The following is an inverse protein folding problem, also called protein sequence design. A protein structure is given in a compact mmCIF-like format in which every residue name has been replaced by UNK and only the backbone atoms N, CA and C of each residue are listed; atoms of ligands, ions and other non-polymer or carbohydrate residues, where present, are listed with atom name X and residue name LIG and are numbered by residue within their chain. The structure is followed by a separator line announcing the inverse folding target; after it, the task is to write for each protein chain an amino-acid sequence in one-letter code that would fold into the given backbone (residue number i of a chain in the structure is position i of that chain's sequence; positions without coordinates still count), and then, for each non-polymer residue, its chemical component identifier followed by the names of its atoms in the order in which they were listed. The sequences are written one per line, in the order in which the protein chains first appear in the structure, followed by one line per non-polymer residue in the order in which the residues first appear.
data_IF_629675167662
#
_entry.id   IF_629675167662
#
_cell.length_a   1.000
_cell.length_b   1.000
_cell.length_c   1.000
_cell.angle_alpha   90.00
_cell.angle_beta   90.00
_cell.angle_gamma   90.00
#
_symmetry.space_group_name_H-M   'P 1'
#
loop_
_entity.id
_entity.type
_entity.pdbx_description
1 polymer ?
#
# COMPACT_ATOMS: atom_id res chain seq x y z
N UNK A 1 -36.31 21.58 -4.44
CA UNK A 1 -35.36 21.49 -5.13
C UNK A 1 -34.54 20.50 -4.32
N UNK A 2 -34.20 18.78 -4.54
CA UNK A 2 -33.97 18.23 -4.23
C UNK A 2 -32.06 18.00 -4.06
N UNK A 3 -31.87 17.96 -3.09
CA UNK A 3 -30.27 18.36 -2.89
C UNK A 3 -29.80 16.46 -3.47
N UNK A 4 -28.80 16.63 -4.05
CA UNK A 4 -28.40 15.61 -4.38
C UNK A 4 -27.44 14.91 -3.43
N UNK A 5 -28.12 13.45 -3.62
CA UNK A 5 -27.57 12.63 -2.58
C UNK A 5 -26.67 11.40 -3.07
N UNK A 6 -25.47 11.59 -2.70
CA UNK A 6 -24.38 10.73 -3.62
C UNK A 6 -24.36 9.22 -3.02
N UNK A 7 -25.17 9.01 -2.15
CA UNK A 7 -25.06 7.56 -1.44
C UNK A 7 -26.35 6.92 -1.51
N UNK A 8 -27.22 7.60 -2.60
CA UNK A 8 -28.07 6.45 -3.09
C UNK A 8 -27.49 5.85 -4.58
N UNK A 9 -27.89 4.73 -4.79
CA UNK A 9 -27.14 3.84 -5.16
C UNK A 9 -28.48 4.09 -6.78
N UNK A 10 -28.24 4.46 -7.68
CA UNK A 10 -29.43 4.62 -8.99
C UNK A 10 -29.07 3.53 -10.16
N UNK A 11 -29.64 2.23 -9.70
CA UNK A 11 -28.93 1.42 -10.21
C UNK A 11 -29.93 1.69 -11.91
N UNK A 12 -29.19 1.53 -12.69
CA UNK A 12 -29.82 1.90 -13.91
C UNK A 12 -28.47 0.68 -14.79
N UNK A 13 -29.60 -0.14 -15.35
CA UNK A 13 -29.44 -1.09 -16.11
C UNK A 13 -29.67 -0.56 -17.67
N UNK A 14 -28.10 -0.49 -18.03
CA UNK A 14 -28.25 -0.29 -19.25
C UNK A 14 -28.00 -1.53 -20.16
N UNK A 15 -29.35 -1.75 -20.77
CA UNK A 15 -29.02 -3.18 -21.91
C UNK A 15 -27.67 -2.59 -22.54
N UNK A 16 -27.34 -3.70 -23.09
CA UNK A 16 -25.87 -3.62 -24.20
C UNK A 16 -26.01 -4.18 -25.37
N UNK A 17 -25.81 -3.90 -26.77
CA UNK A 17 -26.56 -4.28 -28.03
C UNK A 17 -25.11 -5.69 -28.82
N UNK A 18 -26.05 -6.50 -28.55
CA UNK A 18 -25.45 -7.42 -29.09
C UNK A 18 -24.97 -6.81 -30.58
N UNK A 19 -23.78 -7.20 -30.88
CA UNK A 19 -23.52 -7.09 -32.49
C UNK A 19 -22.34 -7.78 -33.00
N UNK A 20 -22.47 -8.34 -33.96
CA UNK A 20 -21.78 -9.23 -34.32
C UNK A 20 -20.01 -8.66 -35.01
N UNK A 21 -19.30 -9.65 -34.82
CA UNK A 21 -18.10 -9.90 -35.25
C UNK A 21 -18.10 -10.53 -36.49
N UNK A 22 -18.03 -10.25 -37.63
CA UNK A 22 -17.11 -10.69 -38.50
C UNK A 22 -16.11 -10.09 -39.51
N UNK A 23 -15.22 -10.37 -39.49
CA UNK A 23 -14.27 -10.12 -40.46
C UNK A 23 -13.70 -9.26 -41.11
N UNK A 24 -12.48 -8.88 -40.83
CA UNK A 24 -11.78 -8.68 -41.50
C UNK A 24 -10.18 -8.12 -41.58
N UNK A 25 -9.51 -9.29 -42.19
CA UNK A 25 -8.28 -9.48 -42.35
C UNK A 25 -7.60 -8.97 -43.31
N UNK A 26 -7.05 -7.96 -42.45
CA UNK A 26 -6.08 -6.98 -43.97
C UNK A 26 -4.22 -7.30 -43.00
N UNK A 27 -3.28 -7.52 -44.13
CA UNK A 27 -1.95 -7.68 -44.01
C UNK A 27 -1.42 -7.34 -43.05
N UNK A 28 -0.46 -8.37 -42.76
CA UNK A 28 0.46 -7.85 -41.72
C UNK A 28 1.95 -7.10 -42.20
N UNK A 29 2.52 -5.70 -41.21
CA UNK A 29 3.79 -5.64 -41.47
C UNK A 29 4.45 -5.70 -40.30
N UNK A 30 5.00 -6.79 -40.26
CA UNK A 30 6.06 -6.85 -39.16
C UNK A 30 7.18 -5.72 -38.86
N UNK A 31 7.00 -5.18 -37.51
CA UNK A 31 8.30 -4.09 -36.95
C UNK A 31 9.39 -4.66 -36.32
N UNK A 32 10.47 -4.29 -36.38
CA UNK A 32 11.82 -4.95 -35.65
C UNK A 32 11.54 -4.80 -34.10
N UNK A 33 12.57 -5.60 -33.45
CA UNK A 33 12.92 -5.10 -31.64
C UNK A 33 12.99 -4.28 -31.62
N UNK A 34 12.53 -2.93 -30.50
CA UNK A 34 13.14 -2.05 -30.83
C UNK A 34 14.37 -1.96 -29.36
N UNK A 35 15.38 -0.75 -29.13
CA UNK A 35 16.09 -1.21 -27.80
C UNK A 35 16.04 0.65 -27.75
N UNK A 36 15.54 1.10 -26.00
CA UNK A 36 15.88 2.40 -26.13
C UNK A 36 16.83 2.59 -24.43
N UNK A 37 17.79 3.53 -24.84
CA UNK A 37 18.60 3.61 -23.74
C UNK A 37 17.54 5.24 -22.59
N UNK A 38 17.54 4.45 -21.69
CA UNK A 38 16.96 5.32 -20.67
C UNK A 38 17.77 6.87 -20.07
N UNK A 39 17.26 7.84 -20.97
CA UNK A 39 17.54 9.05 -20.58
C UNK A 39 17.50 9.38 -19.14
N UNK A 40 18.74 10.64 -18.49
CA UNK A 40 18.45 10.88 -17.17
C UNK A 40 16.97 11.49 -16.68
N UNK A 41 16.26 12.28 -17.77
CA UNK A 41 14.40 12.90 -17.44
C UNK A 41 13.94 11.56 -17.20
N UNK A 42 14.42 10.40 -17.70
CA UNK A 42 14.17 9.31 -17.06
C UNK A 42 13.97 8.31 -15.88
N UNK A 43 14.90 9.10 -15.19
CA UNK A 43 15.44 8.15 -13.87
C UNK A 43 14.26 8.28 -13.03
N UNK A 44 14.24 6.83 -12.34
CA UNK A 44 13.90 6.59 -11.19
C UNK A 44 12.11 6.81 -11.19
N UNK A 45 11.30 6.39 -13.38
CA UNK A 45 10.31 6.47 -13.50
C UNK A 45 10.14 4.81 -13.17
N UNK A 46 8.79 4.33 -13.54
CA UNK A 46 8.70 3.04 -13.21
C UNK A 46 8.65 2.68 -14.91
N UNK A 47 8.65 1.64 -15.25
CA UNK A 47 8.57 1.34 -16.81
C UNK A 47 7.17 0.96 -17.53
N UNK A 48 6.27 0.74 -16.75
CA UNK A 48 4.68 0.75 -17.25
C UNK A 48 4.61 2.26 -17.39
N UNK A 49 5.28 3.78 -16.50
CA UNK A 49 5.15 4.91 -16.40
C UNK A 49 5.84 5.84 -17.86
N UNK A 50 7.33 4.73 -17.93
CA UNK A 50 7.78 5.20 -19.02
C UNK A 50 7.33 4.93 -20.38
N UNK A 51 7.24 3.77 -20.76
CA UNK A 51 5.91 3.22 -21.82
C UNK A 51 4.54 4.21 -21.76
N UNK A 52 3.85 4.83 -20.75
CA UNK A 52 3.09 5.77 -21.02
C UNK A 52 3.08 7.37 -21.59
N UNK A 53 4.92 7.31 -21.24
CA UNK A 53 5.39 8.86 -21.19
C UNK A 53 5.73 8.77 -23.09
N UNK A 54 6.79 7.74 -23.52
CA UNK A 54 7.43 7.20 -24.68
C UNK A 54 6.48 6.76 -25.54
N UNK A 55 5.62 5.80 -25.33
CA UNK A 55 4.86 4.92 -26.11
C UNK A 55 3.84 5.01 -25.96
N UNK A 56 2.89 6.02 -25.96
CA UNK A 56 1.46 6.23 -25.35
C UNK A 56 0.17 5.41 -26.23
N UNK A 57 0.42 4.44 -27.40
CA UNK A 57 -0.30 3.33 -28.12
C UNK A 57 -0.16 2.08 -27.75
N UNK A 58 0.87 2.04 -26.69
CA UNK A 58 1.02 0.63 -25.81
C UNK A 58 0.11 0.41 -24.73
N UNK A 59 -0.34 -0.07 -24.70
CA UNK A 59 -1.85 -0.25 -23.29
C UNK A 59 -1.18 -1.51 -22.45
N UNK A 60 -0.83 -0.88 -21.00
CA UNK A 60 -0.77 -1.31 -19.86
C UNK A 60 -0.75 -2.90 -20.06
N UNK A 61 -2.25 -3.59 -20.86
CA UNK A 61 -2.19 -4.76 -20.90
C UNK A 61 -1.33 -5.81 -21.81
N UNK A 62 -0.24 -4.82 -22.93
CA UNK A 62 0.23 -5.48 -23.95
C UNK A 62 1.75 -5.20 -22.97
N UNK A 63 1.70 -4.19 -22.04
CA UNK A 63 3.25 -4.23 -21.17
C UNK A 63 3.32 -5.65 -20.31
N UNK A 64 2.17 -5.48 -19.99
CA UNK A 64 1.83 -6.96 -18.77
C UNK A 64 2.31 -8.13 -19.21
N UNK A 65 1.17 -8.37 -20.58
CA UNK A 65 2.23 -9.39 -21.11
C UNK A 65 3.55 -9.70 -21.87
N UNK A 66 3.86 -8.82 -22.52
CA UNK A 66 5.53 -8.89 -22.81
C UNK A 66 6.33 -9.15 -21.21
N UNK A 67 6.24 -8.62 -19.77
CA UNK A 67 6.85 -8.58 -18.92
C UNK A 67 6.50 -10.06 -18.26
N UNK A 68 5.21 -10.88 -18.55
CA UNK A 68 5.08 -11.68 -18.32
C UNK A 68 5.33 -13.34 -19.60
N UNK A 69 5.73 -12.80 -20.41
CA UNK A 69 6.69 -13.84 -21.23
C UNK A 69 7.72 -13.27 -21.54
N UNK A 70 8.45 -12.72 -20.64
CA UNK A 70 9.99 -12.75 -20.54
C UNK A 70 10.33 -12.02 -22.05
N UNK A 71 9.72 -10.87 -22.75
CA UNK A 71 9.69 -10.35 -24.21
C UNK A 71 10.06 -8.85 -23.65
N UNK A 72 9.77 -8.58 -22.51
CA UNK A 72 10.49 -6.96 -22.33
C UNK A 72 11.45 -7.15 -21.09
N UNK A 73 12.38 -6.40 -21.81
CA UNK A 73 13.69 -6.81 -20.87
C UNK A 73 14.49 -5.39 -20.38
N UNK A 74 15.39 -5.49 -19.44
CA UNK A 74 15.69 -4.08 -19.22
C UNK A 74 17.56 -4.66 -18.71
N UNK A 75 18.74 -3.98 -19.63
CA UNK A 75 19.62 -4.86 -19.87
C UNK A 75 19.77 -5.94 -19.77
N UNK A 76 19.06 -6.85 -20.43
CA UNK A 76 18.79 -8.19 -20.75
C UNK A 76 18.16 -9.23 -20.06
N UNK A 77 17.78 -8.31 -18.68
CA UNK A 77 17.30 -8.78 -17.54
C UNK A 77 15.63 -9.09 -17.42
N UNK A 78 14.36 -9.72 -17.07
CA UNK A 78 13.55 -9.82 -17.12
C UNK A 78 12.70 -9.08 -15.95
N UNK A 79 12.03 -7.92 -16.70
CA UNK A 79 11.11 -6.82 -16.09
C UNK A 79 10.07 -6.85 -15.31
N UNK A 80 9.58 -6.06 -14.09
CA UNK A 80 8.09 -5.92 -14.20
C UNK A 80 7.72 -4.60 -14.52
N UNK A 81 6.23 -4.47 -15.12
CA UNK A 81 5.55 -2.93 -15.24
C UNK A 81 5.58 -2.03 -14.58
N UNK A 82 6.30 -2.61 -12.85
CA UNK A 82 6.32 -1.83 -11.36
C UNK A 82 8.05 -1.36 -11.21
N UNK A 83 8.71 -2.06 -11.80
CA UNK A 83 10.00 -1.75 -11.55
C UNK A 83 10.30 -0.41 -12.21
N UNK A 84 11.10 -0.11 -11.65
CA UNK A 84 12.35 1.11 -11.39
C UNK A 84 13.50 1.26 -12.05
N UNK A 85 13.73 2.40 -13.42
CA UNK A 85 14.15 2.47 -14.29
C UNK A 85 15.76 3.46 -14.07
N UNK A 86 16.39 3.15 -14.66
CA UNK A 86 18.00 4.32 -14.06
C UNK A 86 17.88 4.61 -15.33
N UNK A 87 18.66 5.89 -15.48
CA UNK A 87 19.21 6.66 -16.74
C UNK A 87 20.53 5.28 -16.92
N UNK A 88 20.75 5.18 -18.15
CA UNK A 88 21.64 4.61 -19.16
C UNK A 88 21.29 2.87 -19.71
N UNK A 89 20.19 2.77 -18.80
CA UNK A 89 19.90 1.04 -19.28
C UNK A 89 19.28 1.72 -20.06
N UNK A 90 19.56 -0.36 -20.92
CA UNK A 90 18.81 -0.36 -22.36
C UNK A 90 17.45 -1.14 -22.14
N UNK A 91 16.31 -0.32 -22.45
CA UNK A 91 14.81 -0.98 -22.89
C UNK A 91 14.90 -1.98 -23.88
N UNK A 92 14.88 -3.36 -23.74
CA UNK A 92 14.65 -3.79 -25.29
C UNK A 92 12.62 -3.99 -24.76
N UNK A 93 12.15 -3.65 -26.05
CA UNK A 93 10.88 -3.98 -26.49
C UNK A 93 10.50 -4.36 -27.78
N UNK A 94 9.79 -5.59 -27.46
CA UNK A 94 9.63 -6.79 -29.06
C UNK A 94 8.25 -5.90 -29.87
N UNK A 95 8.39 -6.23 -31.37
CA UNK A 95 7.12 -5.77 -32.21
C UNK A 95 6.04 -5.89 -31.09
N UNK A 96 5.06 -4.39 -31.74
CA UNK A 96 3.70 -4.61 -31.40
C UNK A 96 3.41 -4.46 -32.42
N UNK A 97 2.24 -5.38 -32.55
CA UNK A 97 1.20 -5.83 -33.66
C UNK A 97 -0.02 -4.94 -32.57
N UNK A 98 0.01 -3.40 -33.20
CA UNK A 98 -1.25 -3.05 -32.64
C UNK A 98 -2.56 -2.89 -33.57
N UNK A 99 -3.01 -3.99 -33.11
CA UNK A 99 -4.09 -4.01 -33.96
C UNK A 99 -5.43 -3.16 -32.48
N UNK A 100 -5.57 -2.39 -33.30
CA UNK A 100 -6.88 -1.09 -32.83
C UNK A 100 -6.63 0.24 -33.19
N UNK A 101 -7.39 1.32 -33.96
CA UNK A 101 -7.36 2.91 -33.46
C UNK A 101 -7.02 3.48 -32.03
N UNK A 102 -6.26 4.32 -32.37
CA UNK A 102 -6.02 4.91 -31.28
C UNK A 102 -7.00 5.22 -30.03
N UNK A 103 -6.81 4.77 -29.03
CA UNK A 103 -8.38 4.68 -27.64
C UNK A 103 -8.67 6.67 -27.73
N UNK A 104 -8.98 6.43 -28.42
CA UNK A 104 -9.62 8.23 -28.67
C UNK A 104 -10.30 8.35 -26.79
N UNK A 105 -9.73 9.52 -25.92
CA UNK A 105 -10.36 9.26 -24.72
C UNK A 105 -11.61 9.51 -25.03
N UNK A 106 -12.36 8.43 -23.85
CA UNK A 106 -13.85 8.77 -23.62
C UNK A 106 -13.81 9.87 -22.98
N UNK A 107 -14.54 11.01 -24.01
CA UNK A 107 -14.98 12.61 -23.28
C UNK A 107 -15.16 12.36 -21.59
N UNK A 108 -14.44 12.97 -20.94
CA UNK A 108 -15.21 13.00 -19.34
C UNK A 108 -16.79 13.52 -19.50
N UNK A 109 -17.21 13.01 -18.49
CA UNK A 109 -18.45 12.98 -18.18
C UNK A 109 -18.89 15.11 -17.72
N UNK A 110 -19.63 15.68 -18.11
CA UNK A 110 -19.91 16.78 -17.82
C UNK A 110 -21.10 16.84 -16.28
N UNK A 111 -19.77 17.24 -15.36
CA UNK A 111 -21.01 17.68 -13.86
C UNK A 111 -22.08 18.34 -13.85
N UNK A 112 -23.07 18.14 -13.61
CA UNK A 112 -23.84 19.13 -12.91
C UNK A 112 -24.03 19.87 -12.07
N UNK A 113 -24.59 20.86 -12.07
CA UNK A 113 -24.25 22.09 -10.93
C UNK A 113 -24.48 21.51 -9.66
N UNK A 114 -25.36 21.05 -9.49
CA UNK A 114 -25.79 19.96 -7.95
C UNK A 114 -24.57 18.80 -7.52
N UNK A 115 -23.53 18.78 -8.71
CA UNK A 115 -22.55 17.52 -8.43
C UNK A 115 -21.16 18.29 -7.89
N UNK A 116 -21.68 20.02 -8.76
CA UNK A 116 -20.34 20.89 -8.51
C UNK A 116 -20.40 21.29 -7.01
N UNK A 117 -21.81 21.67 -6.77
CA UNK A 117 -21.95 22.75 -5.51
C UNK A 117 -21.66 21.19 -4.40
N UNK A 118 -22.13 20.18 -4.35
CA UNK A 118 -21.92 18.92 -3.15
C UNK A 118 -20.05 18.80 -3.59
N UNK A 119 -19.38 18.82 -4.63
CA UNK A 119 -18.06 18.46 -5.03
C UNK A 119 -17.30 19.48 -3.46
N UNK A 120 -17.91 20.74 -3.89
CA UNK A 120 -17.05 22.20 -2.80
C UNK A 120 -17.62 22.39 -1.60
N UNK A 121 -18.54 22.09 -1.39
CA UNK A 121 -19.21 21.82 -0.02
C UNK A 121 -18.42 20.99 0.61
N UNK A 122 -17.90 19.87 0.53
CA UNK A 122 -16.62 18.69 1.38
C UNK A 122 -15.63 19.84 1.30
N UNK A 123 -14.62 20.75 0.69
CA UNK A 123 -14.08 21.58 0.90
C UNK A 123 -13.79 22.15 2.31
N UNK A 124 -12.50 21.61 3.27
CA UNK A 124 -12.10 21.66 4.08
C UNK A 124 -11.03 22.80 4.14
N UNK A 125 -9.92 22.25 3.40
CA UNK A 125 -9.07 23.48 2.81
C UNK A 125 -8.69 23.66 1.24
N UNK A 126 -8.18 24.65 1.05
CA UNK A 126 -7.70 25.12 -0.13
C UNK A 126 -6.38 26.11 -0.10
N UNK A 127 -5.20 25.67 -0.51
CA UNK A 127 -3.96 26.60 -0.76
C UNK A 127 -3.58 26.40 -2.35
N UNK A 128 -2.29 26.97 -2.72
CA UNK A 128 -1.87 26.46 -3.76
C UNK A 128 -1.24 25.41 -4.65
N UNK A 129 -1.26 24.71 -3.54
CA UNK A 129 -0.29 23.12 -3.97
C UNK A 129 -1.69 22.16 -3.21
N UNK A 130 -2.49 22.17 -2.16
CA UNK A 130 -3.35 21.35 -1.48
C UNK A 130 -4.57 21.94 -1.98
N UNK A 131 -5.50 20.56 -1.71
CA UNK A 131 -7.17 20.64 -1.28
C UNK A 131 -7.22 19.49 -0.23
N UNK A 132 -7.92 20.19 0.76
CA UNK A 132 -8.38 18.88 1.47
C UNK A 132 -10.19 19.00 1.00
N UNK A 133 -10.75 17.74 1.48
CA UNK A 133 -11.93 17.78 1.85
C UNK A 133 -12.27 16.59 2.40
N UNK A 134 -13.41 16.99 3.26
CA UNK A 134 -14.23 16.23 3.86
C UNK A 134 -15.11 14.98 3.38
N UNK A 135 -14.71 13.68 3.04
CA UNK A 135 -15.43 12.61 2.50
C UNK A 135 -16.32 12.45 3.47
N UNK A 136 -17.96 12.15 2.94
CA UNK A 136 -18.69 11.60 3.64
C UNK A 136 -18.81 10.18 3.77
N UNK A 137 -19.52 9.41 3.92
CA UNK A 137 -19.56 7.81 4.64
C UNK A 137 -20.70 7.49 3.25
N UNK A 138 -20.14 6.24 2.36
CA UNK A 138 -20.80 5.92 1.26
C UNK A 138 -19.69 6.52 0.06
N UNK A 139 -19.31 8.05 0.06
CA UNK A 139 -19.12 8.10 -1.37
C UNK A 139 -17.43 7.33 -1.08
N UNK A 140 -17.43 6.36 -2.58
CA UNK A 140 -15.91 5.79 -2.57
C UNK A 140 -14.85 6.70 -2.84
N UNK A 141 -13.67 6.21 -2.97
CA UNK A 141 -12.22 7.56 -3.94
C UNK A 141 -12.42 7.09 -4.99
N UNK A 142 -12.29 6.19 -5.32
CA UNK A 142 -12.27 5.80 -6.74
C UNK A 142 -13.08 5.26 -7.55
N UNK A 143 -13.60 5.25 -8.60
CA UNK A 143 -14.59 4.30 -9.22
C UNK A 143 -13.81 2.66 -9.94
N UNK A 144 -14.56 1.80 -9.43
CA UNK A 144 -14.58 0.65 -9.92
C UNK A 144 -15.53 0.10 -11.21
N UNK A 145 -15.86 -0.92 -11.58
CA UNK A 145 -16.78 -1.47 -12.38
C UNK A 145 -18.37 -1.97 -11.78
N UNK A 146 -18.68 -0.88 -10.56
CA UNK A 146 -19.98 -1.22 -10.34
C UNK A 146 -20.15 0.46 -9.01
N UNK A 147 -19.26 1.16 -9.70
CA UNK A 147 -19.13 2.71 -8.83
C UNK A 147 -19.15 3.73 -9.47
N UNK A 148 -20.35 4.09 -10.01
CA UNK A 148 -20.56 5.07 -11.19
C UNK A 148 -20.54 6.92 -10.17
N UNK A 149 -20.55 6.68 -8.89
CA UNK A 149 -20.66 7.77 -7.89
C UNK A 149 -19.57 7.71 -7.17
N UNK A 150 -18.47 8.72 -7.37
CA UNK A 150 -17.19 8.70 -6.47
C UNK A 150 -16.21 9.85 -6.51
N UNK A 151 -15.08 10.18 -5.45
CA UNK A 151 -14.60 11.54 -5.12
C UNK A 151 -14.04 11.65 -6.41
N UNK A 152 -13.34 10.49 -7.54
CA UNK A 152 -12.16 11.11 -8.35
C UNK A 152 -13.04 11.23 -9.42
N UNK A 153 -14.22 11.02 -9.63
CA UNK A 153 -15.36 11.60 -10.75
C UNK A 153 -15.77 12.90 -10.32
N UNK A 154 -15.84 13.97 -9.37
CA UNK A 154 -15.79 14.98 -8.94
C UNK A 154 -15.21 15.91 -8.96
N UNK A 155 -13.44 15.30 -8.98
CA UNK A 155 -12.17 16.50 -9.10
C UNK A 155 -12.00 17.01 -9.90
N UNK A 156 -13.06 17.36 -11.28
CA UNK A 156 -13.19 18.52 -12.28
C UNK A 156 -13.85 19.41 -11.18
N UNK A 157 -14.63 19.54 -10.61
CA UNK A 157 -15.63 20.53 -9.94
C UNK A 157 -14.53 21.05 -9.04
N UNK A 158 -13.06 20.41 -8.92
CA UNK A 158 -12.65 21.32 -7.88
C UNK A 158 -11.02 21.73 -8.25
N UNK A 159 -11.22 21.65 -9.35
CA UNK A 159 -10.16 22.66 -10.45
C UNK A 159 -10.34 23.87 -9.73
N UNK A 160 -10.75 24.37 -9.47
CA UNK A 160 -11.15 26.14 -9.11
C UNK A 160 -10.36 26.69 -10.08
N UNK A 161 -9.45 27.90 -9.59
CA UNK A 161 -8.23 28.68 -10.40
C UNK A 161 -6.95 27.72 -10.75
N UNK A 162 -7.23 26.17 -10.72
CA UNK A 162 -5.95 25.50 -11.21
C UNK A 162 -5.73 25.55 -12.77
N UNK A 163 -4.79 25.69 -13.64
CA UNK A 163 -4.84 24.83 -14.85
C UNK A 163 -4.69 23.81 -15.24
N UNK A 164 -4.85 22.28 -14.03
CA UNK A 164 -5.32 21.12 -14.12
C UNK A 164 -5.78 20.46 -12.76
N UNK A 165 -7.19 19.44 -13.53
CA UNK A 165 -7.95 18.86 -12.21
C UNK A 165 -6.48 18.15 -11.23
N UNK A 166 -7.00 18.40 -10.38
CA UNK A 166 -6.41 18.14 -8.68
C UNK A 166 -6.51 16.14 -8.88
N UNK A 167 -5.24 15.73 -8.37
CA UNK A 167 -4.87 14.74 -7.80
C UNK A 167 -4.98 13.78 -6.57
N UNK A 168 -5.62 12.66 -6.84
CA UNK A 168 -5.67 11.96 -5.49
C UNK A 168 -4.05 11.23 -5.13
N UNK A 169 -3.51 11.78 -4.19
CA UNK A 169 -2.36 10.85 -3.81
C UNK A 169 -2.60 10.01 -2.42
N UNK A 170 -3.64 9.79 -2.23
CA UNK A 170 -4.24 8.75 -1.02
C UNK A 170 -5.86 8.51 -1.09
N UNK A 171 -5.99 7.21 -0.30
CA UNK A 171 -7.56 7.04 -0.53
C UNK A 171 -7.92 6.84 0.82
N UNK A 172 -9.64 6.67 1.18
CA UNK A 172 -10.39 6.16 2.03
C UNK A 172 -10.85 5.18 1.94
N UNK A 173 -11.19 4.09 2.46
CA UNK A 173 -12.44 2.88 1.36
C UNK A 173 -14.07 3.75 1.48
N UNK A 174 -14.76 3.11 1.40
CA UNK A 174 -16.09 4.15 0.72
C UNK A 174 -16.50 4.37 2.14
N UNK A 175 -17.40 3.55 3.27
CA UNK A 175 -17.88 3.49 4.38
C UNK A 175 -17.12 4.73 4.74
N UNK A 176 -15.77 4.46 5.16
CA UNK A 176 -15.12 5.77 6.21
C UNK A 176 -15.09 7.32 5.60
N UNK A 177 -15.30 7.83 6.28
CA UNK A 177 -15.22 9.15 6.33
C UNK A 177 -14.35 9.98 6.57
N UNK A 178 -14.00 11.94 5.99
CA UNK A 178 -12.63 12.48 6.89
C UNK A 178 -12.06 12.68 6.01
N UNK A 179 -11.39 13.55 6.50
CA UNK A 179 -10.32 14.17 6.02
C UNK A 179 -9.26 13.37 4.62
N UNK A 180 -9.36 13.95 3.41
CA UNK A 180 -8.48 13.36 2.08
C UNK A 180 -8.05 14.90 1.32
N UNK A 181 -6.75 14.44 0.91
CA UNK A 181 -6.18 15.44 0.38
C UNK A 181 -5.64 14.90 -0.94
N UNK A 182 -6.24 16.02 -1.92
CA UNK A 182 -5.67 16.35 -3.03
C UNK A 182 -4.80 17.33 -3.71
N UNK A 183 -3.93 16.94 -4.26
CA UNK A 183 -2.96 17.62 -5.16
C UNK A 183 -3.26 18.79 -6.30
N UNK A 184 -3.19 19.92 -6.55
CA UNK A 184 -3.58 20.67 -7.37
C UNK A 184 -2.91 20.98 -8.36
N UNK A 185 -1.40 20.39 -8.34
CA UNK A 185 -0.39 20.53 -9.70
C UNK A 185 0.15 18.89 -9.38
N UNK A 186 0.92 18.58 -10.39
CA UNK A 186 1.79 17.21 -10.55
C UNK A 186 2.80 17.27 -9.90
N UNK A 187 3.38 18.49 -9.48
CA UNK A 187 4.83 18.62 -8.74
C UNK A 187 3.71 19.01 -6.94
N UNK A 188 2.83 19.03 -6.03
CA UNK A 188 2.44 18.89 -5.39
C UNK A 188 1.34 17.00 -5.46
N UNK A 189 1.41 16.81 -6.34
CA UNK A 189 1.14 15.48 -6.12
C UNK A 189 2.72 14.53 -5.89
N UNK A 190 3.35 14.36 -6.81
CA UNK A 190 4.58 13.64 -6.10
C UNK A 190 4.97 14.14 -4.80
N UNK A 191 5.18 15.44 -4.49
CA UNK A 191 5.20 15.41 -3.47
C UNK A 191 4.48 15.19 -1.92
N UNK A 192 3.64 14.88 -2.18
CA UNK A 192 2.26 14.58 -0.99
C UNK A 192 2.82 12.86 -1.16
N UNK A 193 2.45 12.46 -2.07
CA UNK A 193 2.69 10.88 -2.92
C UNK A 193 3.99 10.70 -1.95
N UNK A 194 5.25 11.32 -2.23
CA UNK A 194 6.74 10.91 -1.35
C UNK A 194 6.04 10.93 0.16
N UNK A 195 5.69 11.24 0.66
CA UNK A 195 5.04 12.08 2.06
C UNK A 195 4.25 10.67 2.97
N UNK A 196 3.01 10.09 2.08
CA UNK A 196 2.52 8.95 2.66
C UNK A 196 2.83 8.06 1.87
N UNK A 197 3.40 7.78 0.90
CA UNK A 197 4.72 5.93 0.69
C UNK A 197 5.95 6.22 1.48
N UNK A 198 6.41 7.61 2.40
CA UNK A 198 7.45 7.81 3.25
C UNK A 198 7.00 7.54 4.63
N UNK A 199 5.53 7.62 4.86
CA UNK A 199 5.43 7.42 6.31
C UNK A 199 5.44 8.86 7.39
N UNK A 200 5.87 10.03 6.89
CA UNK A 200 5.88 11.22 6.94
C UNK A 200 4.44 11.75 7.61
N UNK A 201 3.54 11.44 6.78
CA UNK A 201 2.13 12.03 6.95
C UNK A 201 1.72 11.62 7.91
N UNK A 202 1.46 11.97 9.00
CA UNK A 202 0.68 11.84 10.36
C UNK A 202 -1.03 11.99 9.75
N UNK A 203 -1.55 10.80 10.25
CA UNK A 203 -3.44 10.82 10.39
C UNK A 203 -3.20 10.16 11.38
N UNK A 204 -4.45 10.82 12.09
CA UNK A 204 -5.52 10.18 13.45
C UNK A 204 -6.83 10.07 12.66
N UNK A 205 -7.56 8.80 13.28
CA UNK A 205 -9.02 8.23 13.02
C UNK A 205 -9.22 8.55 14.18
N UNK A 206 -10.58 8.96 14.21
CA UNK A 206 -11.60 8.22 15.32
C UNK A 206 -12.18 7.09 14.98
N UNK A 207 -12.53 6.37 15.85
CA UNK A 207 -13.36 5.19 15.65
C UNK A 207 -14.33 5.15 16.79
N UNK A 208 -15.81 4.32 16.95
CA UNK A 208 -16.46 4.14 17.91
C UNK A 208 -15.89 2.21 17.62
N UNK A 209 -15.61 1.37 18.88
CA UNK A 209 -15.35 -0.10 18.50
C UNK A 209 -16.22 -0.72 19.65
N UNK A 210 -16.53 -2.06 19.73
CA UNK A 210 -17.70 -2.79 20.39
C UNK A 210 -16.88 -3.32 21.26
N UNK A 211 -17.00 -3.19 22.55
CA UNK A 211 -16.43 -3.45 23.75
C UNK A 211 -15.58 -2.22 24.39
N UNK A 212 -14.13 -2.96 25.15
CA UNK A 212 -13.66 -1.59 25.72
C UNK A 212 -12.40 -2.47 25.68
N UNK A 213 -10.75 -2.36 24.94
CA UNK A 213 -9.68 -3.08 24.81
C UNK A 213 -9.29 -2.72 26.06
N UNK A 214 -8.59 -4.04 26.78
CA UNK A 214 -8.19 -4.08 28.03
C UNK A 214 -6.66 -3.12 28.24
N UNK A 215 -6.10 -3.01 27.40
CA UNK A 215 -4.97 -1.86 26.72
C UNK A 215 -5.55 -0.49 26.35
N UNK A 216 -4.85 0.47 27.11
CA UNK A 216 -5.56 2.02 27.46
C UNK A 216 -4.80 2.03 26.00
N UNK A 217 -3.90 2.42 25.45
CA UNK A 217 -2.73 2.70 24.61
C UNK A 217 -1.64 1.46 24.24
N UNK A 218 -2.20 1.04 22.91
CA UNK A 218 -1.05 -0.49 22.34
C UNK A 218 -1.28 -0.20 20.95
N UNK A 219 -0.07 -1.08 20.64
CA UNK A 219 0.35 -1.26 19.24
C UNK A 219 -0.02 -2.39 18.35
N UNK A 220 -0.75 -2.49 17.12
CA UNK A 220 -1.35 -3.46 16.52
C UNK A 220 -0.18 -3.75 15.55
N UNK A 221 0.59 -4.96 15.50
CA UNK A 221 1.63 -5.27 14.55
C UNK A 221 1.28 -6.45 13.81
N UNK A 222 0.42 -6.29 13.17
CA UNK A 222 -0.76 -7.80 12.83
C UNK A 222 -0.04 -7.30 10.92
N UNK A 223 0.39 -8.18 9.86
CA UNK A 223 0.39 -8.43 8.81
C UNK A 223 -0.94 -8.49 7.89
N UNK A 224 -0.95 -8.02 6.54
CA UNK A 224 -2.21 -8.49 6.17
C UNK A 224 -2.18 -8.80 4.73
N UNK A 225 -2.85 -9.69 4.40
CA UNK A 225 -2.98 -10.34 2.80
C UNK A 225 -4.43 -10.17 2.66
N UNK A 226 -4.38 -9.84 0.90
CA UNK A 226 -5.73 -10.50 0.37
C UNK A 226 -6.74 -11.85 0.59
N UNK A 227 -7.38 -11.72 0.98
CA UNK A 227 -8.33 -13.19 1.42
C UNK A 227 -8.50 -14.07 -0.54
N UNK A 228 -7.82 -15.45 -0.03
CA UNK A 228 -8.21 -15.88 -1.63
C UNK A 228 -9.42 -16.74 -1.75
N UNK A 229 -9.97 -16.10 -3.46
CA UNK A 229 -10.99 -16.84 -3.34
C UNK A 229 -12.11 -15.91 -3.55
N UNK A 230 -13.18 -16.29 -3.87
CA UNK A 230 -14.61 -15.44 -4.52
C UNK A 230 -14.67 -14.22 -3.31
N UNK A 231 -14.40 -14.16 -1.60
CA UNK A 231 -14.98 -13.39 -0.76
C UNK A 231 -14.00 -12.09 -1.04
N UNK A 232 -14.54 -11.46 -2.52
CA UNK A 232 -14.28 -9.84 -2.78
C UNK A 232 -12.76 -9.33 -2.40
N UNK A 233 -13.01 -8.57 -2.24
CA UNK A 233 -11.67 -7.23 -1.01
C UNK A 233 -11.41 -7.09 -0.14
N UNK A 234 -12.27 -8.72 1.22
CA UNK A 234 -11.56 -8.59 2.23
C UNK A 234 -10.44 -9.11 2.54
N UNK A 235 -10.01 -8.15 3.75
CA UNK A 235 -8.21 -8.44 3.79
C UNK A 235 -8.30 -9.33 5.23
N UNK A 236 -7.30 -9.64 5.72
CA UNK A 236 -7.21 -11.25 6.40
C UNK A 236 -5.85 -10.74 7.42
N UNK A 237 -5.60 -11.07 8.81
CA UNK A 237 -4.30 -11.19 9.19
C UNK A 237 -3.65 -12.50 8.34
N UNK A 238 -2.41 -12.29 8.56
CA UNK A 238 -1.70 -13.41 7.69
C UNK A 238 -0.02 -13.64 7.78
N UNK A 239 0.20 -14.22 8.95
CA UNK A 239 1.52 -14.19 9.19
C UNK A 239 2.63 -13.83 8.74
N UNK A 240 2.25 -15.20 7.80
CA UNK A 240 3.15 -15.86 6.73
C UNK A 240 3.95 -15.03 5.68
N UNK A 241 2.52 -14.78 4.76
CA UNK A 241 2.19 -13.79 3.40
C UNK A 241 1.74 -12.43 3.63
N UNK A 242 1.44 -12.45 4.61
CA UNK A 242 0.99 -11.09 5.00
C UNK A 242 1.88 -9.88 4.67
N UNK A 243 1.36 -8.37 4.35
CA UNK A 243 2.12 -7.02 4.05
C UNK A 243 2.40 -7.06 5.49
N UNK A 244 3.09 -5.95 6.19
CA UNK A 244 3.71 -5.43 7.44
C UNK A 244 2.46 -4.45 7.42
N UNK A 245 1.84 -4.41 8.35
CA UNK A 245 0.86 -3.22 8.70
C UNK A 245 1.11 -3.33 9.99
N UNK A 246 0.93 -1.92 10.63
CA UNK A 246 1.28 -1.42 11.79
C UNK A 246 0.23 -0.10 12.12
N UNK A 247 -0.67 -0.17 13.42
CA UNK A 247 -1.64 1.01 13.96
C UNK A 247 -1.63 0.89 15.54
N UNK A 248 -1.25 2.44 16.08
CA UNK A 248 -1.78 2.39 17.27
C UNK A 248 -3.03 2.99 17.21
N UNK A 249 -3.63 2.32 19.18
CA UNK A 249 -4.93 2.82 19.28
C UNK A 249 -4.56 3.37 20.65
N UNK A 250 -5.30 4.54 21.20
CA UNK A 250 -5.35 4.80 22.29
C UNK A 250 -7.18 5.01 22.57
N UNK A 251 -7.40 4.74 23.41
CA UNK A 251 -8.49 4.87 24.12
C UNK A 251 -8.95 6.10 24.86
N UNK A 252 -9.70 7.15 24.07
CA UNK A 252 -9.93 8.30 24.53
C UNK A 252 -11.22 8.26 25.56
N UNK A 253 -11.98 7.08 25.60
CA UNK A 253 -13.47 7.46 26.40
C UNK A 253 -14.36 6.30 26.31
N UNK A 254 -14.83 5.87 27.69
CA UNK A 254 -15.86 4.39 27.45
C UNK A 254 -16.79 4.85 27.63
N UNK A 255 -17.92 4.44 26.74
CA UNK A 255 -19.36 3.87 26.87
C UNK A 255 -19.79 3.14 27.75
N UNK A 256 -19.37 3.17 28.79
CA UNK A 256 -20.14 1.38 29.60
C UNK A 256 -18.82 0.61 29.20
N UNK A 257 -19.23 -0.53 29.38
CA UNK A 257 -18.27 -1.80 28.93
C UNK A 257 -18.98 -2.32 27.44
N UNK A 258 -19.79 -1.74 26.99
CA UNK A 258 -20.57 -1.75 25.60
C UNK A 258 -19.68 -1.22 24.65
N UNK A 259 -19.15 -0.21 24.53
CA UNK A 259 -18.12 0.65 23.49
C UNK A 259 -17.13 1.52 23.96
N UNK A 260 -16.37 1.91 22.96
CA UNK A 260 -15.17 2.53 23.68
C UNK A 260 -15.17 3.38 22.29
N UNK A 261 -14.52 4.83 22.81
CA UNK A 261 -14.13 5.89 21.65
C UNK A 261 -12.76 5.63 21.84
N UNK A 262 -12.44 5.73 20.52
CA UNK A 262 -10.59 5.27 20.40
C UNK A 262 -9.80 6.51 18.98
N UNK A 263 -8.92 6.55 19.36
CA UNK A 263 -7.88 7.45 18.61
C UNK A 263 -7.26 6.10 17.66
N UNK A 264 -7.12 6.43 16.48
CA UNK A 264 -6.21 4.98 15.97
C UNK A 264 -5.17 5.92 15.24
N UNK A 265 -4.19 5.49 15.17
CA UNK A 265 -3.18 6.38 14.12
C UNK A 265 -2.19 5.08 13.12
N UNK A 266 -3.00 4.91 12.01
CA UNK A 266 -1.74 4.04 10.80
C UNK A 266 -0.25 4.53 10.81
N UNK A 267 0.41 3.71 11.27
CA UNK A 267 1.63 3.89 10.43
C UNK A 267 1.90 3.62 8.82
N UNK A 268 1.68 2.26 8.62
CA UNK A 268 1.23 1.72 6.94
C UNK A 268 0.16 2.46 6.85
N UNK A 269 -0.09 1.71 5.62
CA UNK A 269 -1.64 2.48 4.66
C UNK A 269 -2.21 0.89 4.00
N UNK A 270 -2.58 -0.09 4.30
CA UNK A 270 -3.06 -1.40 3.75
C UNK A 270 -4.32 -1.07 3.84
N UNK A 271 -5.20 -1.74 2.77
CA UNK A 271 -6.93 -1.52 2.38
C UNK A 271 -7.28 -2.61 3.56
N UNK A 272 -8.15 -2.13 4.23
CA UNK A 272 -9.26 -1.51 5.57
C UNK A 272 -8.19 -1.68 6.62
N UNK A 273 -6.79 -2.01 6.58
CA UNK A 273 -5.99 -1.93 7.62
C UNK A 273 -6.74 -1.71 9.78
N UNK A 274 -7.23 -0.37 9.48
CA UNK A 274 -7.79 0.01 10.79
C UNK A 274 -8.82 -1.03 11.08
N UNK A 275 -10.03 -1.18 10.20
CA UNK A 275 -11.28 -2.37 10.58
C UNK A 275 -10.36 -3.54 10.83
N UNK A 276 -9.70 -4.51 9.91
CA UNK A 276 -8.88 -5.50 9.89
C UNK A 276 -8.26 -5.50 11.60
N UNK A 277 -7.53 -4.84 12.10
CA UNK A 277 -6.99 -4.57 13.58
C UNK A 277 -7.72 -4.45 14.27
N UNK A 278 -8.21 -3.69 14.24
CA UNK A 278 -9.71 -3.91 15.66
C UNK A 278 -10.13 -4.67 15.95
N UNK A 279 -11.08 -5.43 14.17
CA UNK A 279 -11.76 -6.51 14.80
C UNK A 279 -10.54 -7.64 14.91
N UNK A 280 -9.28 -7.96 14.72
CA UNK A 280 -8.51 -8.82 15.14
C UNK A 280 -7.93 -8.93 16.52
N UNK A 281 -8.20 -7.76 17.64
CA UNK A 281 -7.99 -7.87 18.67
C UNK A 281 -9.17 -8.02 19.52
N UNK A 282 -10.69 -8.29 19.05
CA UNK A 282 -11.70 -8.84 19.09
C UNK A 282 -12.42 -7.53 19.48
N UNK A 283 -12.30 -6.17 18.99
CA UNK A 283 -12.91 -4.98 19.08
C UNK A 283 -13.41 -3.92 17.90
N UNK A 284 -14.52 -4.86 17.32
CA UNK A 284 -14.55 -4.53 15.26
C UNK A 284 -14.95 -2.90 15.56
N UNK A 285 -15.33 -2.57 14.64
CA UNK A 285 -15.82 -0.93 14.41
C UNK A 285 -17.19 -1.05 14.13
N UNK A 286 -17.62 0.14 15.06
CA UNK A 286 -19.50 0.16 15.06
C UNK A 286 -19.71 0.72 14.10
N UNK A 287 -20.65 -0.75 12.93
CA UNK A 287 -21.11 -0.46 11.95
C UNK A 287 -20.71 -1.10 10.92
N UNK A 288 -19.18 -1.88 11.29
CA UNK A 288 -18.63 -2.63 9.99
C UNK A 288 -18.71 -4.00 10.31
N UNK A 289 -20.32 -4.31 9.38
CA UNK A 289 -20.29 -5.51 9.04
C UNK A 289 -19.58 -6.48 8.15
N UNK A 290 -18.75 -5.92 7.46
CA UNK A 290 -18.05 -6.61 6.93
C UNK A 290 -16.61 -7.45 7.97
N UNK A 291 -16.21 -7.06 8.84
CA UNK A 291 -15.39 -7.36 9.78
C UNK A 291 -15.95 -8.31 11.03
N UNK A 292 -17.14 -7.49 11.65
CA UNK A 292 -17.37 -7.32 12.64
C UNK A 292 -18.80 -8.34 12.66
N UNK A 293 -19.31 -8.32 11.53
CA UNK A 293 -20.40 -8.96 11.56
C UNK A 293 -21.67 -8.26 12.23
N UNK A 294 -22.60 -9.19 12.18
CA UNK A 294 -23.86 -9.16 13.41
C UNK A 294 -23.25 -8.26 14.82
N UNK A 295 -22.01 -8.49 15.43
CA UNK A 295 -21.38 -8.33 16.80
C UNK A 295 -20.70 -6.50 16.52
N UNK A 296 -21.12 -6.08 15.37
CA UNK A 296 -20.34 -4.85 15.32
C UNK A 296 -21.33 -3.75 15.32
N UNK A 297 -22.92 -4.15 15.33
CA UNK A 297 -24.24 -3.41 15.61
C UNK A 297 -24.41 -3.28 17.04
N UNK A 298 -24.20 -2.00 17.58
CA UNK A 298 -25.02 -1.03 18.66
C UNK A 298 -26.79 -1.28 18.54
N UNK A 299 -27.25 -1.91 19.71
CA UNK A 299 -28.52 -1.60 19.82
C UNK A 299 -29.29 -0.24 19.86
N UNK A 300 -30.46 -0.08 19.89
CA UNK A 300 -30.72 1.08 19.87
C UNK A 300 -30.81 2.75 18.59
N UNK A 301 -31.12 3.37 18.99
CA UNK A 301 -30.72 4.89 18.07
C UNK A 301 -29.70 5.13 17.22
N UNK A 302 -28.41 4.06 17.74
CA UNK A 302 -27.47 4.13 16.62
C UNK A 302 -27.41 3.98 15.54
N UNK A 303 -26.94 4.51 14.86
CA UNK A 303 -26.76 4.42 13.43
C UNK A 303 -26.30 2.75 12.12
N UNK A 304 -26.39 2.58 11.71
CA UNK A 304 -25.67 1.39 11.01
C UNK A 304 -25.04 1.48 10.39
N UNK A 305 -24.32 2.96 10.00
CA UNK A 305 -23.30 3.64 9.00
C UNK A 305 -21.58 3.18 10.24
N UNK A 306 -20.82 3.09 8.95
CA UNK A 306 -19.47 2.95 9.83
C UNK A 306 -19.35 4.36 11.03
N UNK A 307 -18.42 3.60 11.99
CA UNK A 307 -18.14 4.79 13.06
C UNK A 307 -16.65 4.94 12.51
N UNK A 308 -15.93 4.77 11.58
CA UNK A 308 -14.69 5.37 11.26
C UNK A 308 -14.34 6.83 10.48
N UNK A 309 -14.08 7.57 11.30
CA UNK A 309 -13.19 8.88 10.80
C UNK A 309 -12.11 9.30 10.49
N UNK A 310 -11.49 9.77 9.42
CA UNK A 310 -10.15 10.53 9.25
C UNK A 310 -10.16 12.00 9.64
N UNK A 311 -10.08 12.02 11.30
CA UNK A 311 -10.40 13.06 11.68
C UNK A 311 -9.22 14.72 11.28
N UNK A 312 -7.95 14.10 11.48
CA UNK A 312 -7.07 14.78 11.08
C UNK A 312 -5.80 14.07 10.53
N UNK A 313 -5.28 15.22 9.17
CA UNK A 313 -4.09 15.43 8.35
C UNK A 313 -3.69 16.09 8.76
N UNK A 314 -1.80 15.46 9.13
CA UNK A 314 -0.87 16.51 9.55
C UNK A 314 0.20 15.76 8.46
N UNK A 315 0.95 16.68 7.56
CA UNK A 315 1.52 16.58 6.76
C UNK A 315 2.77 17.76 6.26
N UNK A 316 3.87 17.29 5.92
CA UNK A 316 4.48 18.68 5.35
C UNK A 316 4.19 19.14 3.85
N UNK A 317 4.19 20.52 3.88
CA UNK A 317 3.51 21.39 2.38
C UNK A 317 5.26 21.68 1.62
N UNK A 318 4.75 21.77 0.50
CA UNK A 318 5.74 22.16 -0.73
C UNK A 318 6.41 23.34 0.02
N UNK A 319 5.53 24.03 0.35
CA UNK A 319 5.99 25.51 0.84
C UNK A 319 6.68 25.75 2.38
N UNK A 320 6.71 24.75 2.48
CA UNK A 320 8.19 24.68 4.07
C UNK A 320 7.23 24.05 5.33
N UNK A 321 6.05 24.70 5.87
CA UNK A 321 5.45 24.51 6.28
C UNK A 321 4.32 23.03 6.75
N UNK A 322 3.85 23.03 7.86
CA UNK A 322 3.13 22.00 7.79
C UNK A 322 1.62 21.98 7.97
N UNK A 323 0.85 21.31 6.58
CA UNK A 323 -0.48 21.46 6.47
C UNK A 323 -1.10 20.33 7.55
N UNK A 324 -2.26 21.10 8.48
CA UNK A 324 -2.79 20.31 9.93
C UNK A 324 -3.93 20.62 9.83
N UNK A 325 -4.93 19.92 9.38
CA UNK A 325 -6.28 20.10 8.68
C UNK A 325 -7.16 18.71 9.54
N UNK A 326 -7.91 19.16 10.02
CA UNK A 326 -9.25 18.22 10.75
C UNK A 326 -10.59 18.76 10.14
N UNK A 327 -10.69 17.10 9.67
CA UNK A 327 -12.49 16.94 9.23
C UNK A 327 -13.57 16.72 10.47
N UNK A 328 -14.64 17.60 10.33
CA UNK A 328 -15.67 17.44 11.28
C UNK A 328 -16.38 15.93 11.10
N UNK A 329 -17.06 15.75 12.07
CA UNK A 329 -17.56 14.20 12.34
C UNK A 329 -18.95 14.54 11.10
N UNK A 330 -19.06 12.78 10.55
CA UNK A 330 -20.36 13.06 9.69
C UNK A 330 -21.78 13.29 10.94
N UNK A 331 -22.63 13.52 10.70
CA UNK A 331 -23.97 13.51 11.20
C UNK A 331 -24.38 12.02 12.19
N UNK A 332 -24.17 10.88 11.55
CA UNK A 332 -24.59 9.69 12.53
C UNK A 332 -23.19 9.23 13.43
N UNK A 333 -22.02 10.00 13.26
CA UNK A 333 -21.29 9.47 14.22
C UNK A 333 -21.32 10.85 15.45
N UNK A 334 -21.48 11.84 14.68
CA UNK A 334 -21.61 12.71 16.01
C UNK A 334 -23.02 12.94 17.01
N UNK A 335 -24.34 12.18 16.40
CA UNK A 335 -25.32 11.84 16.85
C UNK A 335 -25.04 10.67 17.87
N UNK A 336 -24.74 9.40 17.70
CA UNK A 336 -24.00 8.17 18.15
C UNK A 336 -22.85 8.84 19.52
N UNK A 337 -21.91 9.81 19.13
CA UNK A 337 -21.16 10.20 20.55
C UNK A 337 -22.45 10.95 21.61
N UNK A 338 -23.19 12.07 21.30
CA UNK A 338 -24.14 12.45 21.66
C UNK A 338 -24.69 11.28 22.57
N UNK A 339 -25.42 10.33 22.01
CA UNK A 339 -26.29 9.14 22.35
C UNK A 339 -25.28 8.07 23.62
N UNK A 340 -24.22 8.22 23.03
CA UNK A 340 -23.67 7.45 24.19
C UNK A 340 -22.87 8.40 25.17
N UNK A 341 -23.32 9.45 25.52
CA UNK A 341 -22.60 10.51 26.55
C UNK A 341 -21.52 11.00 26.39
N UNK A 342 -20.56 10.98 25.30
CA UNK A 342 -18.85 11.11 25.17
C UNK A 342 -18.84 12.62 25.42
N UNK A 343 -17.43 13.00 25.89
CA UNK A 343 -17.44 14.52 25.73
C UNK A 343 -16.57 14.56 24.51
N UNK A 344 -16.67 15.62 23.37
CA UNK A 344 -15.95 15.56 22.20
C UNK A 344 -14.41 16.66 22.83
N UNK A 345 -14.29 17.39 23.63
CA UNK A 345 -13.39 18.05 24.29
C UNK A 345 -11.97 17.33 24.39
N UNK A 346 -12.54 15.80 24.47
CA UNK A 346 -11.14 15.43 25.32
C UNK A 346 -10.36 14.97 24.19
N UNK A 347 -11.53 14.58 23.03
CA UNK A 347 -10.75 13.58 21.79
C UNK A 347 -9.46 14.52 20.81
N UNK A 348 -9.03 15.41 21.32
CA UNK A 348 -8.24 16.13 20.44
C UNK A 348 -6.71 16.34 21.19
N UNK A 349 -6.61 14.92 20.83
CA UNK A 349 -4.96 14.64 22.01
C UNK A 349 -4.30 15.03 21.36
N UNK A 350 -2.45 15.23 21.47
CA UNK A 350 -1.63 15.65 21.13
C UNK A 350 -1.11 14.35 20.49
N UNK A 351 -0.61 14.61 19.22
CA UNK A 351 0.01 14.05 18.25
C UNK A 351 1.57 14.08 18.66
N UNK A 352 2.01 12.63 19.52
CA UNK A 352 3.20 12.51 19.59
C UNK A 352 4.08 12.53 18.47
N UNK A 353 4.85 14.02 18.78
CA UNK A 353 6.01 14.20 17.74
C UNK A 353 7.31 13.31 17.70
N UNK A 354 7.54 12.19 16.65
CA UNK A 354 8.57 11.55 16.32
C UNK A 354 9.62 12.67 16.43
N UNK A 355 10.07 12.61 18.12
CA UNK A 355 11.46 13.23 17.66
C UNK A 355 12.67 13.06 16.56
N UNK A 356 13.00 13.54 15.64
CA UNK A 356 13.48 13.98 14.54
C UNK A 356 15.17 13.13 14.52
N UNK A 357 14.70 11.17 14.38
CA UNK A 357 15.58 10.64 14.39
C UNK A 357 15.30 10.78 12.52
N UNK A 358 16.37 11.81 12.50
CA UNK A 358 16.85 11.53 10.83
C UNK A 358 17.22 10.38 10.69
N UNK A 359 17.37 9.89 8.72
CA UNK A 359 17.76 8.68 8.64
C UNK A 359 19.07 8.70 9.06
N UNK A 360 20.30 9.48 9.44
CA UNK A 360 21.23 9.61 10.04
C UNK A 360 21.19 9.14 11.15
N UNK A 361 20.30 9.36 12.49
CA UNK A 361 20.58 8.95 13.54
C UNK A 361 19.88 7.56 14.08
N UNK A 362 19.38 7.10 12.94
CA UNK A 362 18.56 5.73 12.70
C UNK A 362 19.75 4.84 11.66
N UNK A 363 20.76 5.41 10.88
CA UNK A 363 21.63 4.63 10.34
C UNK A 363 22.46 4.67 11.14
N UNK A 364 22.99 5.45 12.49
CA UNK A 364 23.61 5.97 13.24
C UNK A 364 23.91 4.50 14.65
N UNK A 365 22.22 4.17 14.87
CA UNK A 365 22.00 3.42 15.89
C UNK A 365 22.21 2.07 15.13
N UNK A 366 21.33 2.13 14.01
CA UNK A 366 21.84 0.71 13.73
C UNK A 366 23.11 -0.06 13.45
N UNK A 367 24.46 1.02 12.96
CA UNK A 367 25.77 0.93 12.87
C UNK A 367 26.02 0.71 14.37
N UNK A 368 26.20 1.29 15.46
CA UNK A 368 26.36 1.10 16.26
C UNK A 368 25.91 -0.28 17.18
N UNK A 369 24.54 -0.94 16.99
CA UNK A 369 23.99 -1.97 17.29
C UNK A 369 24.55 -3.40 16.53
N UNK A 370 25.14 -2.69 15.56
CA UNK A 370 25.54 -3.62 14.69
C UNK A 370 27.45 -4.03 15.23
N UNK A 371 27.66 -2.94 15.46
CA UNK A 371 29.33 -2.73 16.51
C UNK A 371 29.12 -3.60 17.39
N UNK A 372 27.96 -3.55 18.63
CA UNK A 372 27.69 -4.35 19.74
C UNK A 372 27.92 -5.66 19.39
N UNK A 373 26.88 -6.36 18.53
CA UNK A 373 27.14 -7.74 18.03
C UNK A 373 28.21 -8.00 17.77
N UNK A 374 29.40 -7.51 17.36
CA UNK A 374 30.24 -7.59 16.53
C UNK A 374 31.26 -7.98 17.82
N UNK A 375 30.97 -7.37 19.14
CA UNK A 375 31.92 -6.93 19.85
C UNK A 375 31.59 -8.29 20.84
N UNK A 376 30.14 -8.17 20.94
CA UNK A 376 29.89 -9.93 21.90
C UNK A 376 30.13 -11.31 21.24
N UNK A 377 29.97 -11.69 20.17
CA UNK A 377 30.58 -12.38 19.53
C UNK A 377 32.01 -12.64 19.51
N UNK A 378 32.73 -11.49 19.47
CA UNK A 378 34.54 -11.37 19.86
C UNK A 378 34.52 -11.98 20.91
N UNK A 379 33.87 -11.55 21.57
CA UNK A 379 34.03 -12.10 23.46
C UNK A 379 33.74 -13.71 23.33
N UNK A 380 32.71 -14.34 23.16
CA UNK A 380 32.43 -15.81 22.72
C UNK A 380 33.56 -16.27 22.39
N UNK A 381 34.01 -16.19 20.83
CA UNK A 381 35.15 -16.60 19.82
C UNK A 381 36.67 -16.56 20.90
N UNK A 382 36.44 -15.47 22.25
CA UNK A 382 37.83 -15.45 22.71
C UNK A 382 37.90 -16.76 24.00
N UNK A 383 36.46 -16.74 24.61
CA UNK A 383 35.79 -17.44 25.42
C UNK A 383 36.24 -19.40 25.13
N UNK A 384 35.68 -19.35 23.63
CA UNK A 384 35.99 -21.03 23.15
C UNK A 384 37.70 -21.10 22.70
N UNK A 385 38.40 -19.87 22.47
CA UNK A 385 39.88 -20.30 22.18
C UNK A 385 40.75 -20.62 24.08
N UNK A 386 39.93 -20.14 25.01
CA UNK A 386 40.66 -20.64 26.03
C UNK A 386 40.23 -21.95 26.65
N UNK A 387 39.54 -22.34 25.88
CA UNK A 387 39.18 -23.66 26.53
C UNK A 387 39.66 -24.92 25.74
N UNK A 388 40.32 -24.50 24.53
CA UNK A 388 40.81 -25.49 23.49
C UNK A 388 42.93 -25.90 23.65
N UNK A 389 42.56 -26.47 24.64
CA UNK A 389 43.77 -27.29 25.52
C UNK A 389 45.17 -26.96 24.14
N UNK A 390 46.33 -27.08 24.87
CA UNK A 390 47.66 -26.57 24.05
C UNK A 390 48.13 -28.26 23.33
N UNK A 391 48.34 -27.81 22.15
CA UNK A 391 48.59 -29.25 21.11
C UNK A 391 50.39 -29.97 21.33
N UNK A 392 50.21 -31.22 21.91
CA UNK A 392 51.34 -32.01 22.32
C UNK A 392 52.45 -31.59 20.84
N UNK A 393 53.59 -31.75 21.21
CA UNK A 393 54.89 -31.06 20.04
C UNK A 393 55.37 -32.74 19.80
N UNK A 394 54.90 -33.13 18.76
CA UNK A 394 55.58 -34.62 17.80
C UNK A 394 57.17 -34.56 17.21
N UNK A 395 57.89 -34.73 17.66
CA UNK A 395 59.45 -35.12 17.24
C UNK A 395 59.98 -35.33 15.96
N UNK A 396 61.08 -34.72 15.82
CA UNK A 396 61.76 -34.22 14.36
C UNK A 396 61.67 -35.97 13.73
N UNK A 397 61.67 -35.92 12.60
CA UNK A 397 61.98 -37.36 11.60
C UNK A 397 63.60 -37.18 11.54
N UNK A 398 63.82 -38.59 11.83
CA UNK A 398 65.90 -38.61 11.06
C UNK A 398 65.66 -39.42 9.67
N UNK A 399 66.86 -39.37 9.16
CA UNK A 399 67.28 -39.91 7.47
C UNK A 399 66.76 -40.81 7.24
N UNK A 400 66.85 -41.28 5.55
CA UNK A 400 67.11 -42.47 5.08
C UNK A 400 67.94 -43.23 4.81
N UNK A 401 67.75 -44.48 4.50
CA UNK A 401 68.39 -45.02 3.26
C UNK A 401 67.00 -45.66 1.90
N UNK A 402 67.99 -45.59 0.97
CA UNK A 402 67.15 -46.60 -0.30
C UNK A 402 67.72 -47.93 -0.34
N UNK A 403 67.77 -48.60 -1.57
CA UNK A 403 66.43 -49.08 -2.15
C UNK A 403 66.70 -50.89 -2.52
N UNK A 404 65.53 -51.38 -2.81
CA UNK A 404 65.98 -52.46 -4.20
C UNK A 404 64.45 -52.73 -4.45
N UNK A 405 64.37 -53.29 -5.84
CA UNK A 405 63.63 -54.04 -6.28
C UNK A 405 62.61 -54.82 -5.66
N UNK A 406 61.69 -54.96 -7.13
CA UNK A 406 61.43 -56.40 -7.51
C UNK A 406 59.46 -56.68 -7.67
N UNK A 407 59.17 -56.47 -9.19
CA UNK A 407 58.15 -57.18 -9.72
C UNK A 407 56.60 -57.53 -9.23
N UNK A 408 56.03 -56.72 -10.31
CA UNK A 408 54.88 -57.46 -11.01
C UNK A 408 53.53 -58.33 -10.46
N UNK A 409 52.30 -58.07 -10.22
CA UNK A 409 51.38 -58.54 -11.43
C UNK A 409 50.05 -58.28 -11.49
N UNK A 410 49.43 -58.19 -11.87
CA UNK A 410 48.11 -58.63 -12.06
C UNK A 410 46.95 -58.14 -11.53
N UNK A 411 45.81 -57.34 -11.84
CA UNK A 411 44.45 -57.83 -12.42
C UNK A 411 43.43 -58.47 -11.44
N UNK A 412 42.10 -57.51 -11.48
CA UNK A 412 41.11 -58.35 -11.28
C UNK A 412 40.09 -57.38 -10.47
N UNK A 413 38.87 -56.30 -11.31
CA UNK A 413 37.43 -56.87 -11.61
C UNK A 413 36.99 -56.53 -10.51
N UNK A 414 35.52 -55.76 -10.84
CA UNK A 414 34.71 -55.32 -10.14
C UNK A 414 33.60 -57.07 -10.24
N UNK A 415 32.69 -57.07 -9.53
CA UNK A 415 31.45 -55.62 -9.36
C UNK A 415 30.18 -55.78 -8.35
N UNK A 416 29.29 -55.00 -8.31
CA UNK A 416 28.21 -54.78 -7.88
C UNK A 416 27.74 -55.20 -6.59
N UNK A 417 26.33 -54.71 -5.89
CA UNK A 417 25.32 -55.18 -5.38
C UNK A 417 24.64 -53.97 -4.19
N UNK A 418 24.31 -52.88 -4.61
CA UNK A 418 22.62 -53.24 -4.59
C UNK A 418 21.46 -52.93 -3.61
N UNK A 419 21.00 -52.08 -2.98
CA UNK A 419 19.57 -51.51 -2.95
C UNK A 419 19.45 -52.09 -1.37
N UNK A 420 18.98 -51.26 -0.56
CA UNK A 420 17.54 -51.42 -0.31
C UNK A 420 16.53 -50.06 0.42
N UNK A 421 15.40 -49.77 -0.10
CA UNK A 421 14.19 -48.64 0.93
C UNK A 421 14.02 -49.28 1.94
N UNK A 422 13.20 -48.92 3.12
CA UNK A 422 12.34 -49.39 4.02
C UNK A 422 12.28 -48.50 5.08
N UNK A 423 11.12 -47.46 5.18
CA UNK A 423 10.08 -47.88 5.14
C UNK A 423 9.14 -46.12 5.04
#
# INVERSE_FOLDING_TARGET
MSKFDPTADSGSDAEKPQGDRKEQKQALKSLDVRQFTISADDEDIRVDRWFKRNMPDIPFNMISRWARTGQLRLDGKRVSPGDRIVAGQVLRVPPAEIERPGRVPKPRKELSEDEIAFAQELVIHKDKAAIVVNKPPGLATQGGSKTSTHLDGLLDALTFDAATRPKLVHRLDKDTSGAILLARSAGAASFFSKRFSGRTARKVYWAIVMGVPEIADGMIDLPLSKQPGSGGEKMHVDEENGQPAKSRYRIIERAGNRACWVELQPFTGRTHQLRVHMAAIGHPIVGDGKYGGKDAFLTGAISRKMHLHARRLKIDHPDGHKLDVKADLPEHFAETVENLGLDLSIGDLPLEEKAPGGKAVRKQKSRAHAKQIRKDKRGERRARGEQAGKPVKAGKPSKRPRPSAGKASHKKALPHKAKQRKR
#
